data_IF_628344552461
#
_entry.id   IF_628344552461
#
_cell.length_a   1.000
_cell.length_b   1.000
_cell.length_c   1.000
_cell.angle_alpha   90.00
_cell.angle_beta   90.00
_cell.angle_gamma   90.00
#
_symmetry.space_group_name_H-M   'P 1'
#
loop_
_entity.id
_entity.type
_entity.pdbx_description
1 polymer ?
#
# COMPACT_ATOMS: atom_id res chain seq x y z
N UNK A 1 -10.78 58.31 27.79
CA UNK A 1 -11.23 57.64 27.17
C UNK A 1 -10.64 56.95 26.17
N UNK A 2 -9.73 56.22 25.76
CA UNK A 2 -9.30 55.36 24.41
C UNK A 2 -9.25 54.38 24.93
N UNK A 3 -10.24 53.31 24.06
CA UNK A 3 -10.38 51.98 24.26
C UNK A 3 -9.45 51.28 23.42
N UNK A 4 -8.77 50.36 23.55
CA UNK A 4 -7.71 49.28 23.23
C UNK A 4 -8.61 48.38 22.82
N UNK A 5 -8.82 48.55 21.34
CA UNK A 5 -9.40 47.59 20.35
C UNK A 5 -8.51 46.05 20.73
N UNK A 6 -8.93 44.92 21.32
CA UNK A 6 -8.51 43.94 21.66
C UNK A 6 -8.12 42.96 20.09
N UNK A 7 -6.99 43.53 19.61
CA UNK A 7 -7.50 42.39 17.98
C UNK A 7 -7.47 41.08 18.72
N UNK A 8 -8.67 39.92 18.88
CA UNK A 8 -8.38 38.84 18.68
C UNK A 8 -7.41 38.15 18.00
N UNK A 9 -6.39 36.96 18.00
CA UNK A 9 -5.57 36.06 17.37
C UNK A 9 -6.64 35.81 16.37
N UNK A 10 -6.70 36.18 15.08
CA UNK A 10 -7.47 35.24 14.00
C UNK A 10 -6.97 33.60 14.47
N UNK A 11 -7.81 32.79 14.61
CA UNK A 11 -7.50 31.31 14.33
C UNK A 11 -6.92 31.47 13.16
N UNK A 12 -5.82 30.37 12.86
CA UNK A 12 -5.55 30.12 11.47
C UNK A 12 -6.46 29.59 10.60
N UNK A 13 -6.65 30.10 9.42
CA UNK A 13 -7.37 29.69 8.61
C UNK A 13 -7.13 27.75 8.19
N UNK A 14 -8.22 26.96 8.71
CA UNK A 14 -7.91 25.34 8.10
C UNK A 14 -7.73 24.96 6.93
N UNK A 15 -7.54 25.63 6.11
CA UNK A 15 -6.65 25.55 4.75
C UNK A 15 -5.13 25.83 5.14
N UNK A 16 -4.59 26.50 5.90
CA UNK A 16 -3.09 26.47 6.41
C UNK A 16 -2.38 25.75 7.44
N UNK A 17 -3.55 24.74 7.41
CA UNK A 17 -2.79 24.22 8.96
C UNK A 17 -1.30 23.24 7.67
N UNK A 18 -0.04 23.23 8.53
CA UNK A 18 1.17 22.48 8.14
C UNK A 18 0.77 21.32 8.03
N UNK A 19 1.37 19.92 7.09
CA UNK A 19 0.72 19.13 6.77
C UNK A 19 2.33 18.31 6.50
N UNK A 20 2.47 16.98 6.35
CA UNK A 20 3.39 15.97 6.49
C UNK A 20 2.71 15.32 5.42
N UNK A 21 3.84 14.98 4.31
CA UNK A 21 3.37 13.98 3.23
C UNK A 21 4.14 12.88 3.41
N UNK A 22 3.81 11.58 2.51
CA UNK A 22 4.09 10.10 2.66
C UNK A 22 4.03 10.18 1.26
N UNK A 23 5.53 10.00 0.05
CA UNK A 23 5.43 9.84 -1.45
C UNK A 23 6.49 9.05 -1.29
N UNK A 24 6.38 9.05 -2.77
CA UNK A 24 7.95 7.96 -3.33
C UNK A 24 7.22 7.48 -4.01
N UNK A 25 7.55 6.15 -4.54
CA UNK A 25 7.72 5.38 -5.53
C UNK A 25 6.62 3.81 -5.30
N UNK A 26 5.75 4.08 -4.16
CA UNK A 26 4.90 3.40 -3.49
C UNK A 26 5.86 1.72 -3.71
N UNK A 27 4.36 0.65 -2.99
CA UNK A 27 5.05 -0.41 -2.56
C UNK A 27 6.32 -0.28 -1.30
N UNK A 28 6.42 0.82 -0.93
CA UNK A 28 7.57 0.75 0.13
C UNK A 28 7.57 1.02 1.41
N UNK A 29 6.30 0.35 1.59
CA UNK A 29 5.94 0.10 3.56
C UNK A 29 5.20 1.60 3.29
N UNK A 30 4.41 2.22 2.63
CA UNK A 30 3.52 3.79 3.05
C UNK A 30 2.44 3.80 3.80
N UNK A 31 1.89 2.14 4.01
CA UNK A 31 0.45 2.14 4.55
C UNK A 31 1.14 1.61 6.12
N UNK A 32 2.28 1.01 6.18
CA UNK A 32 3.04 0.62 7.55
C UNK A 32 3.23 2.17 8.26
N UNK A 33 3.67 3.26 7.54
CA UNK A 33 4.07 4.43 7.99
C UNK A 33 2.32 5.63 8.21
N UNK A 34 1.59 4.71 7.61
CA UNK A 34 0.35 5.60 7.98
C UNK A 34 -0.27 5.32 9.54
N UNK A 35 -0.14 4.12 9.39
CA UNK A 35 -0.56 3.12 11.07
C UNK A 35 0.45 3.56 11.96
N UNK A 36 1.14 3.72 11.86
CA UNK A 36 2.29 3.83 12.51
C UNK A 36 2.34 5.50 13.09
N UNK A 37 2.17 6.25 12.16
CA UNK A 37 1.65 7.33 12.71
C UNK A 37 -0.20 7.59 13.18
N UNK A 38 -0.52 6.98 12.83
CA UNK A 38 -1.88 7.37 13.57
C UNK A 38 -2.36 6.04 15.15
N UNK A 39 -0.86 4.88 15.04
CA UNK A 39 -1.21 4.73 16.34
C UNK A 39 0.14 5.91 17.56
N UNK A 40 0.62 7.10 16.89
CA UNK A 40 1.49 7.48 17.60
C UNK A 40 -0.13 8.98 17.87
N UNK A 41 -1.02 8.68 17.56
CA UNK A 41 -1.91 10.16 17.74
C UNK A 41 -1.39 10.93 16.48
N UNK A 42 -1.06 10.95 15.69
CA UNK A 42 -1.13 12.37 14.62
C UNK A 42 -2.71 11.76 13.42
N UNK A 43 -3.25 12.51 13.59
CA UNK A 43 -4.38 12.83 12.23
C UNK A 43 -4.16 12.58 10.93
N UNK A 44 -4.36 11.23 10.40
CA UNK A 44 -4.16 10.16 9.51
C UNK A 44 -5.55 9.61 8.96
N UNK A 45 -5.62 9.76 7.03
CA UNK A 45 -6.71 8.99 7.03
C UNK A 45 -7.59 7.88 7.24
N UNK A 46 -6.43 7.39 8.32
CA UNK A 46 -6.87 5.96 9.35
C UNK A 46 -8.14 6.62 10.55
N UNK A 47 -7.11 7.60 10.76
CA UNK A 47 -7.77 8.07 12.60
C UNK A 47 -9.75 8.90 11.50
N UNK A 48 -9.60 9.59 10.85
CA UNK A 48 -10.33 10.12 10.12
C UNK A 48 -11.89 9.55 9.57
N UNK A 49 -11.45 8.17 8.38
CA UNK A 49 -12.42 7.72 7.46
C UNK A 49 -12.19 6.28 8.39
N UNK A 50 -11.14 5.25 8.92
CA UNK A 50 -10.93 4.10 9.41
C UNK A 50 -10.14 3.49 8.37
N UNK A 51 -10.59 2.26 8.49
CA UNK A 51 -9.89 1.77 7.52
C UNK A 51 -10.58 0.37 6.30
N UNK A 52 -11.72 1.13 6.04
CA UNK A 52 -12.82 0.71 5.36
C UNK A 52 -12.41 0.55 4.12
N UNK A 53 -11.24 2.12 3.26
CA UNK A 53 -10.16 1.58 2.25
C UNK A 53 -9.64 0.38 1.45
N UNK A 54 -9.39 -0.43 2.88
CA UNK A 54 -8.19 -1.16 2.99
C UNK A 54 -8.66 -2.30 1.52
N UNK A 55 -7.45 -2.54 0.94
CA UNK A 55 -7.46 -3.68 0.25
C UNK A 55 -6.36 -4.66 0.89
N UNK A 56 -6.86 -5.84 1.44
CA UNK A 56 -5.82 -6.98 2.10
C UNK A 56 -4.74 -7.76 1.22
N UNK A 57 -5.50 -7.66 -0.27
CA UNK A 57 -4.73 -8.06 -1.29
C UNK A 57 -3.92 -7.48 -1.83
N UNK A 58 -3.48 -6.10 -1.93
CA UNK A 58 -2.82 -4.68 -2.94
C UNK A 58 -2.07 -4.76 -1.11
N UNK A 59 -2.75 -4.68 -0.08
CA UNK A 59 -1.91 -4.01 0.60
C UNK A 59 -1.81 -2.29 0.44
N UNK A 60 -3.10 -1.89 0.56
CA UNK A 60 -3.17 -0.46 -0.13
C UNK A 60 -4.69 -0.20 -0.08
N UNK A 61 -4.81 1.34 -0.10
CA UNK A 61 -6.29 1.90 -0.15
C UNK A 61 -6.12 2.74 1.20
N UNK A 62 -4.77 3.55 1.86
CA UNK A 62 -4.83 4.27 2.45
C UNK A 62 -4.78 6.00 2.19
N UNK A 63 -4.71 5.75 1.00
CA UNK A 63 -4.05 7.44 -0.17
C UNK A 63 -5.07 8.35 0.46
N UNK A 64 -4.67 9.22 0.36
CA UNK A 64 -5.75 10.60 -0.32
C UNK A 64 -5.36 10.91 -0.65
N UNK A 65 -5.84 11.62 -1.76
CA UNK A 65 -5.74 12.53 -2.92
C UNK A 65 -6.03 14.41 -2.78
N UNK A 66 -5.41 15.17 -2.27
CA UNK A 66 -5.59 16.13 -1.90
C UNK A 66 -5.87 16.77 -3.08
N UNK A 67 -5.95 16.76 -4.58
CA UNK A 67 -6.58 16.96 -5.90
C UNK A 67 -7.94 17.13 -5.65
N UNK A 68 -8.34 16.00 -4.96
CA UNK A 68 -9.97 16.12 -5.11
C UNK A 68 -10.97 16.22 -4.02
N UNK A 69 -10.18 16.59 -2.96
CA UNK A 69 -10.48 16.98 -1.89
C UNK A 69 -10.61 18.58 -0.93
N UNK A 70 -12.08 18.86 -0.10
CA UNK A 70 -11.89 19.89 0.40
C UNK A 70 -10.68 20.32 1.47
N UNK A 71 -9.82 21.23 1.53
CA UNK A 71 -8.58 21.54 2.32
C UNK A 71 -8.96 21.34 3.72
N UNK A 72 -10.25 21.46 4.16
CA UNK A 72 -10.76 21.44 5.80
C UNK A 72 -10.84 19.97 5.57
N UNK A 73 -10.92 19.05 4.56
CA UNK A 73 -11.08 17.57 5.24
C UNK A 73 -9.30 16.64 5.00
N UNK A 74 -8.40 17.61 5.01
CA UNK A 74 -7.16 17.06 4.43
C UNK A 74 -6.97 16.81 5.99
N UNK A 75 -6.24 15.37 6.13
CA UNK A 75 -5.36 14.72 7.56
C UNK A 75 -4.28 15.64 7.42
N UNK A 76 -3.33 15.34 8.72
CA UNK A 76 -2.60 16.50 8.94
C UNK A 76 -0.96 15.58 8.41
N UNK A 77 -1.56 14.27 8.09
CA UNK A 77 -0.53 12.94 7.09
C UNK A 77 -1.28 12.76 5.84
N UNK A 78 -0.68 13.39 5.10
CA UNK A 78 -1.24 13.13 3.84
C UNK A 78 -0.48 11.86 3.17
N UNK A 79 -0.99 10.92 2.71
CA UNK A 79 -0.40 9.63 1.31
C UNK A 79 -0.90 9.95 0.35
N UNK A 80 0.43 10.06 -0.32
CA UNK A 80 -0.30 10.06 -2.17
C UNK A 80 0.88 9.67 -2.59
N UNK A 81 0.66 8.15 -3.58
CA UNK A 81 1.87 7.78 -4.33
C UNK A 81 2.00 8.49 -5.79
N UNK A 82 1.08 9.37 -6.14
CA UNK A 82 0.49 10.26 -6.83
C UNK A 82 1.22 11.93 -6.90
N UNK A 83 1.66 11.95 -6.10
CA UNK A 83 1.84 13.10 -5.76
C UNK A 83 3.16 14.06 -6.66
N UNK A 84 4.38 13.32 -7.23
CA UNK A 84 4.90 13.71 -8.65
C UNK A 84 3.94 14.25 -9.05
N UNK A 85 2.71 14.33 -9.76
CA UNK A 85 2.05 14.61 -10.97
C UNK A 85 0.79 16.24 -10.34
N UNK A 86 1.07 16.35 -9.56
CA UNK A 86 0.36 17.75 -8.85
C UNK A 86 0.60 18.66 -8.05
N UNK A 87 2.49 17.55 -6.93
CA UNK A 87 3.17 18.70 -6.09
C UNK A 87 3.43 20.06 -6.34
N UNK A 88 3.79 19.89 -7.78
CA UNK A 88 4.01 21.40 -7.94
C UNK A 88 3.37 22.57 -8.10
N UNK A 89 2.51 21.78 -8.56
CA UNK A 89 1.01 23.16 -8.49
C UNK A 89 0.59 23.06 -7.23
N UNK A 90 0.27 22.71 -6.21
CA UNK A 90 -0.15 22.74 -4.63
C UNK A 90 0.73 23.56 -4.13
N UNK A 91 1.99 23.51 -4.42
CA UNK A 91 3.30 24.24 -3.61
C UNK A 91 2.98 25.72 -3.88
N UNK A 92 3.27 25.92 -5.89
CA UNK A 92 2.72 26.70 -6.43
C UNK A 92 1.52 27.93 -6.01
N UNK A 93 0.10 27.15 -5.97
CA UNK A 93 -1.01 27.48 -4.96
C UNK A 93 -1.13 27.88 -3.99
N UNK A 94 -0.08 27.77 -3.06
CA UNK A 94 0.24 27.50 -1.87
C UNK A 94 -1.42 27.13 -1.37
N UNK A 95 -1.90 25.81 -1.59
CA UNK A 95 -2.99 24.91 -0.97
C UNK A 95 -2.85 24.82 0.21
N UNK A 96 -1.50 24.01 0.38
CA UNK A 96 -0.99 23.73 1.45
C UNK A 96 0.32 23.62 1.94
N UNK A 97 0.42 24.05 3.62
CA UNK A 97 1.58 24.21 4.05
C UNK A 97 2.41 22.92 4.23
N UNK A 98 3.77 22.39 3.89
CA UNK A 98 4.53 21.02 4.31
C UNK A 98 5.29 21.25 5.14
N UNK A 99 5.20 20.73 6.17
CA UNK A 99 6.42 20.86 6.98
C UNK A 99 7.75 19.67 6.82
N UNK A 100 7.49 18.63 6.00
CA UNK A 100 8.15 17.97 5.48
C UNK A 100 7.58 16.60 4.63
N UNK A 101 8.67 16.27 4.18
CA UNK A 101 7.93 14.94 2.95
C UNK A 101 9.00 13.52 3.74
N UNK A 102 7.93 12.51 3.86
CA UNK A 102 8.96 11.54 4.45
C UNK A 102 8.64 10.74 2.65
N UNK A 103 9.88 10.58 2.36
CA UNK A 103 9.95 9.78 0.83
C UNK A 103 10.44 8.15 1.33
N UNK A 104 9.82 7.06 1.84
CA UNK A 104 10.23 5.76 1.88
C UNK A 104 10.92 5.08 0.29
N UNK A 105 12.23 4.35 0.31
CA UNK A 105 13.00 4.31 -0.59
C UNK A 105 13.18 2.66 -0.30
N UNK A 106 12.75 1.82 -1.63
CA UNK A 106 12.92 0.47 -2.06
C UNK A 106 13.92 0.56 -2.82
N UNK A 107 14.21 -0.98 -3.02
CA UNK A 107 15.09 -1.25 -4.50
C UNK A 107 13.85 -0.89 -4.90
N UNK A 108 14.35 -0.12 -6.47
CA UNK A 108 13.45 0.07 -7.75
C UNK A 108 13.01 -1.08 -8.55
N UNK A 109 13.99 -2.14 -8.43
CA UNK A 109 13.25 -3.59 -9.20
C UNK A 109 12.18 -4.34 -8.22
N UNK A 110 12.84 -4.59 -7.27
CA UNK A 110 11.23 -4.94 -6.28
C UNK A 110 10.33 -4.36 -6.43
N UNK A 111 10.42 -2.57 -6.30
CA UNK A 111 9.04 -1.75 -6.28
C UNK A 111 8.01 -1.84 -7.56
N UNK A 112 8.73 -1.76 -8.47
CA UNK A 112 8.32 -2.22 -9.84
C UNK A 112 7.72 -3.75 -10.41
N UNK A 113 8.45 -4.60 -9.62
CA UNK A 113 8.21 -5.69 -9.64
C UNK A 113 6.69 -6.66 -8.58
N UNK A 114 6.98 -5.67 -7.47
CA UNK A 114 5.91 -5.68 -6.65
C UNK A 114 4.34 -5.48 -7.29
N UNK A 115 4.62 -4.14 -8.08
CA UNK A 115 3.39 -3.46 -8.58
C UNK A 115 2.77 -4.71 -9.61
N UNK A 116 3.40 -5.06 -10.55
CA UNK A 116 3.46 -5.95 -11.62
C UNK A 116 2.63 -7.61 -11.03
N UNK A 117 3.16 -8.04 -9.83
CA UNK A 117 2.52 -9.32 -9.19
C UNK A 117 1.31 -8.69 -8.94
N UNK A 118 0.92 -7.46 -8.25
CA UNK A 118 0.10 -7.47 -7.78
C UNK A 118 -1.45 -7.11 -9.02
N UNK A 119 -0.99 -6.52 -10.07
CA UNK A 119 -1.71 -6.24 -11.21
C UNK A 119 -2.21 -7.24 -11.79
N UNK A 120 -1.09 -8.32 -12.21
CA UNK A 120 -1.30 -9.60 -12.62
C UNK A 120 -2.40 -11.02 -11.74
N UNK A 121 -1.70 -10.89 -10.31
CA UNK A 121 -3.11 -11.27 -9.50
C UNK A 121 -4.09 -10.95 -9.35
N UNK A 122 -4.97 -9.29 -9.84
CA UNK A 122 -5.54 -8.79 -9.95
C UNK A 122 -6.67 -9.92 -10.82
N UNK A 123 -5.82 -9.43 -12.19
CA UNK A 123 -6.14 -10.22 -13.39
C UNK A 123 -6.24 -11.31 -12.95
N UNK A 124 -5.63 -12.57 -12.81
CA UNK A 124 -5.83 -13.59 -12.44
C UNK A 124 -6.93 -14.10 -11.08
N UNK A 125 -7.60 -13.16 -10.64
CA UNK A 125 -8.71 -13.62 -9.65
C UNK A 125 -9.87 -13.37 -10.48
N UNK A 126 -9.57 -12.03 -11.48
CA UNK A 126 -11.15 -11.47 -11.62
C UNK A 126 -11.22 -11.75 -13.63
N UNK A 127 -10.03 -12.00 -14.12
CA UNK A 127 -10.23 -12.92 -15.73
C UNK A 127 -9.85 -14.37 -15.94
N UNK A 128 -11.21 -15.16 -15.88
CA UNK A 128 -10.68 -16.25 -15.45
C UNK A 128 -10.22 -16.88 -17.30
N UNK A 129 -10.66 -16.05 -18.14
CA UNK A 129 -10.25 -16.07 -19.74
C UNK A 129 -8.36 -16.36 -19.25
N UNK A 130 -8.22 -15.43 -18.57
CA UNK A 130 -6.42 -15.37 -19.05
C UNK A 130 -5.92 -16.70 -18.72
N UNK A 131 -6.21 -17.44 -17.33
CA UNK A 131 -6.26 -18.71 -17.43
C UNK A 131 -6.19 -19.88 -18.59
N UNK A 132 -6.88 -19.38 -19.77
CA UNK A 132 -6.29 -20.18 -20.30
C UNK A 132 -5.12 -20.06 -21.65
N UNK A 133 -4.97 -19.12 -21.45
CA UNK A 133 -3.74 -18.21 -22.06
C UNK A 133 -2.80 -19.20 -22.11
N UNK A 134 -1.46 -19.24 -23.03
CA UNK A 134 -0.49 -19.75 -23.28
C UNK A 134 0.71 -19.19 -22.97
N UNK A 135 0.67 -17.79 -22.61
CA UNK A 135 1.69 -16.85 -22.19
C UNK A 135 1.48 -15.57 -21.69
N UNK A 136 2.01 -15.21 -20.86
CA UNK A 136 1.63 -13.63 -19.76
C UNK A 136 1.31 -12.58 -20.50
N UNK A 137 0.78 -11.79 -20.38
CA UNK A 137 -0.37 -10.90 -20.41
C UNK A 137 0.84 -9.38 -20.15
N UNK A 138 1.37 -8.71 -21.55
CA UNK A 138 2.17 -7.77 -20.72
C UNK A 138 1.79 -6.44 -21.12
N UNK A 139 0.13 -6.54 -20.99
CA UNK A 139 -0.50 -4.84 -21.27
C UNK A 139 -1.51 -5.00 -20.73
N UNK A 140 -2.34 -3.81 -19.78
CA UNK A 140 -3.40 -3.40 -19.29
C UNK A 140 -4.08 -2.06 -19.71
N UNK A 141 -5.33 -2.57 -20.03
CA UNK A 141 -6.40 -1.46 -19.68
C UNK A 141 -7.18 -1.55 -19.31
N UNK A 142 -7.61 -0.35 -17.98
CA UNK A 142 -8.88 -0.32 -17.29
C UNK A 142 -9.99 0.58 -17.97
N UNK A 143 -9.67 1.62 -18.69
CA UNK A 143 -10.62 2.95 -18.88
C UNK A 143 -11.02 3.05 -20.03
N UNK A 144 -12.45 3.82 -20.12
CA UNK A 144 -13.05 3.76 -21.17
C UNK A 144 -12.26 5.04 -21.78
N UNK A 145 -11.75 4.01 -23.27
CA UNK A 145 -10.88 5.02 -23.86
C UNK A 145 -9.78 4.36 -24.46
N UNK A 146 -9.81 2.95 -23.81
CA UNK A 146 -8.64 2.09 -24.38
C UNK A 146 -6.97 2.41 -24.01
N UNK A 147 -7.02 3.29 -23.10
CA UNK A 147 -5.27 3.64 -22.32
C UNK A 147 -5.07 2.07 -22.29
N UNK A 148 -3.81 1.68 -22.85
CA UNK A 148 -3.02 0.68 -22.55
C UNK A 148 -1.51 0.68 -21.73
N UNK A 149 -1.56 0.23 -20.17
CA UNK A 149 -0.50 0.60 -19.48
C UNK A 149 0.22 -0.78 -20.00
N UNK A 150 2.12 -0.56 -19.59
CA UNK A 150 2.98 -1.91 -19.67
C UNK A 150 3.06 -2.18 -18.73
N UNK A 151 2.73 -3.55 -18.48
CA UNK A 151 3.16 -4.73 -17.35
C UNK A 151 4.75 -4.82 -17.27
N UNK A 152 5.35 -4.45 -18.18
CA UNK A 152 6.71 -4.70 -18.20
C UNK A 152 7.53 -4.18 -17.23
N UNK A 153 8.05 -4.99 -15.75
CA UNK A 153 9.17 -4.36 -15.17
C UNK A 153 9.79 -3.36 -15.34
N UNK A 154 10.55 -3.61 -16.57
CA UNK A 154 11.51 -2.09 -16.91
C UNK A 154 10.58 -1.10 -17.35
N UNK A 155 9.24 -1.00 -17.53
CA UNK A 155 8.94 0.00 -18.45
C UNK A 155 8.38 0.89 -16.54
N UNK A 156 7.60 -0.46 -16.02
CA UNK A 156 7.24 0.42 -14.21
C UNK A 156 8.31 0.80 -14.23
N UNK A 157 9.68 0.17 -13.85
CA UNK A 157 10.87 0.85 -13.26
C UNK A 157 10.88 2.34 -13.74
N UNK A 158 11.20 2.64 -14.93
CA UNK A 158 10.98 3.87 -15.68
C UNK A 158 9.90 5.26 -15.31
N UNK A 159 8.78 4.23 -15.37
CA UNK A 159 7.90 5.31 -14.69
C UNK A 159 8.00 6.07 -13.61
N UNK A 160 8.51 5.09 -12.25
CA UNK A 160 8.80 5.11 -11.02
C UNK A 160 10.18 6.19 -11.14
N UNK A 161 11.33 5.81 -11.82
CA UNK A 161 12.58 6.42 -11.75
C UNK A 161 12.04 8.02 -12.21
N UNK A 162 11.43 8.00 -12.98
CA UNK A 162 10.78 9.45 -13.61
C UNK A 162 9.65 10.26 -12.92
N UNK A 163 9.02 9.66 -11.93
CA UNK A 163 7.76 9.87 -10.89
C UNK A 163 8.72 10.48 -9.66
N UNK A 164 9.94 9.74 -9.50
CA UNK A 164 10.79 10.35 -7.85
C UNK A 164 11.68 11.20 -8.03
N UNK A 165 11.77 11.08 -9.25
CA UNK A 165 13.10 12.67 -9.83
C UNK A 165 12.42 13.76 -9.84
N UNK A 166 11.43 13.98 -10.30
CA UNK A 166 10.49 14.98 -10.47
C UNK A 166 9.86 15.56 -9.40
N UNK A 167 9.36 14.26 -8.34
CA UNK A 167 8.71 14.66 -6.47
C UNK A 167 10.20 15.44 -6.20
N UNK A 168 11.46 14.68 -6.14
CA UNK A 168 12.25 15.45 -5.28
C UNK A 168 12.53 16.63 -5.98
N UNK A 169 13.10 16.98 -7.03
CA UNK A 169 13.24 18.15 -7.62
C UNK A 169 11.90 19.27 -7.39
N UNK A 170 10.63 18.96 -7.43
CA UNK A 170 9.95 20.09 -6.83
C UNK A 170 9.94 20.79 -5.25
N UNK A 171 10.41 19.07 -4.22
CA UNK A 171 9.90 19.50 -3.39
C UNK A 171 11.57 20.25 -2.95
N UNK A 172 12.75 20.28 -3.35
CA UNK A 172 13.97 20.62 -3.44
C UNK A 172 13.60 22.16 -3.53
N UNK A 173 13.27 22.53 -4.99
CA UNK A 173 12.93 23.85 -5.55
C UNK A 173 12.26 24.25 -4.79
N UNK A 174 10.95 23.72 -3.58
CA UNK A 174 10.11 24.81 -3.07
C UNK A 174 10.63 24.74 -1.62
N UNK A 175 12.08 24.38 -1.34
CA UNK A 175 12.70 24.15 0.34
C UNK A 175 11.61 23.48 1.12
N UNK A 176 11.15 22.05 1.01
CA UNK A 176 10.19 21.45 1.45
C UNK A 176 11.06 20.33 2.43
N UNK A 177 11.59 20.04 3.31
CA UNK A 177 12.22 18.81 3.85
C UNK A 177 12.23 17.77 3.89
N UNK A 178 12.95 16.83 3.24
CA UNK A 178 12.79 16.17 2.67
C UNK A 178 13.65 14.70 3.64
N UNK A 179 12.60 13.68 4.30
CA UNK A 179 13.19 12.70 5.13
C UNK A 179 13.25 11.46 4.26
N UNK A 180 14.43 10.75 4.31
CA UNK A 180 14.46 9.22 4.12
C UNK A 180 14.23 8.24 3.87
N UNK A 181 13.53 7.38 3.96
CA UNK A 181 13.62 6.10 5.15
C UNK A 181 13.73 5.08 4.46
N UNK A 182 14.70 3.96 4.66
CA UNK A 182 15.07 3.09 4.18
C UNK A 182 13.99 1.72 4.19
N UNK A 183 13.36 0.78 3.23
CA UNK A 183 12.61 -0.15 2.98
C UNK A 183 13.45 -1.47 2.89
N UNK A 184 12.97 -2.41 3.86
CA UNK A 184 12.04 -2.76 4.90
C UNK A 184 12.77 -2.17 6.37
N UNK A 185 13.65 -2.06 6.24
CA UNK A 185 14.30 -1.75 7.52
C UNK A 185 13.66 -0.69 8.99
N UNK A 186 12.97 0.28 7.87
CA UNK A 186 12.04 1.27 9.26
C UNK A 186 10.93 0.27 9.25
N UNK A 187 10.53 -0.97 9.14
CA UNK A 187 9.56 -1.99 9.55
C UNK A 187 9.57 -2.78 10.51
N UNK A 188 11.32 -3.35 10.07
CA UNK A 188 12.04 -4.15 10.87
C UNK A 188 12.77 -3.24 12.95
N UNK A 189 13.35 -2.15 12.06
CA UNK A 189 13.65 -1.69 13.16
C UNK A 189 13.41 -0.43 13.82
N UNK A 190 12.58 -0.22 15.13
CA UNK A 190 12.06 0.62 15.48
C UNK A 190 12.88 1.98 16.22
N UNK A 191 13.89 1.64 16.29
CA UNK A 191 15.29 2.33 16.46
C UNK A 191 15.80 3.66 15.05
N UNK A 192 15.81 2.52 14.62
CA UNK A 192 15.79 3.65 13.27
C UNK A 192 14.83 4.66 12.58
N UNK A 193 13.70 3.91 13.01
CA UNK A 193 12.32 4.55 12.82
C UNK A 193 12.55 5.98 13.30
N UNK A 194 12.88 6.05 14.86
CA UNK A 194 12.75 6.80 15.70
C UNK A 194 13.65 8.21 15.60
N UNK A 195 14.75 7.22 15.51
CA UNK A 195 16.02 8.34 14.80
C UNK A 195 15.65 9.25 13.69
N UNK A 196 14.96 8.92 12.62
CA UNK A 196 14.68 9.34 11.45
C UNK A 196 13.11 10.27 11.68
N UNK A 197 12.55 10.03 12.53
CA UNK A 197 11.43 10.74 12.45
C UNK A 197 11.34 11.97 13.45
N UNK A 198 11.60 11.46 14.62
CA UNK A 198 12.50 12.42 15.90
C UNK A 198 12.70 13.96 15.61
N UNK A 199 12.23 14.65 14.79
CA UNK A 199 13.23 15.75 13.90
C UNK A 199 11.46 15.91 13.64
N UNK A 200 10.44 15.56 13.14
CA UNK A 200 9.50 15.82 12.77
C UNK A 200 8.07 15.26 13.83
N UNK A 201 8.56 14.44 14.55
CA UNK A 201 7.45 14.28 15.49
C UNK A 201 7.24 15.63 16.99
N UNK A 202 5.92 14.82 17.42
CA UNK A 202 5.56 16.23 18.30
C UNK A 202 6.87 15.54 19.17
N UNK A 203 7.12 16.41 19.98
CA UNK A 203 7.93 16.66 21.32
C UNK A 203 7.83 15.78 22.29
N UNK A 204 6.79 15.29 22.59
CA UNK A 204 5.89 14.38 23.78
C UNK A 204 6.18 12.98 23.40
N UNK A 205 6.11 12.70 22.23
CA UNK A 205 6.92 11.39 21.67
C UNK A 205 7.88 11.13 22.05
N UNK A 206 7.91 9.68 23.07
CA UNK A 206 9.06 9.14 23.53
C UNK A 206 9.40 8.05 22.39
N UNK A 207 10.75 7.44 22.23
CA UNK A 207 11.70 6.45 22.13
C UNK A 207 10.77 5.27 22.22
N UNK A 208 10.11 5.49 23.52
CA UNK A 208 9.49 3.96 23.78
C UNK A 208 8.24 3.73 23.28
N UNK A 209 7.49 4.82 23.33
CA UNK A 209 6.16 4.91 22.67
C UNK A 209 6.57 4.25 21.29
N UNK A 210 6.68 5.19 20.31
CA UNK A 210 6.88 4.31 19.14
C UNK A 210 7.47 3.06 19.12
N UNK A 211 8.81 2.62 20.00
CA UNK A 211 8.93 1.16 19.55
C UNK A 211 7.67 0.28 20.20
N UNK A 212 6.77 0.86 20.84
CA UNK A 212 5.40 -0.08 21.26
C UNK A 212 4.38 -0.31 20.38
N UNK A 213 4.62 0.80 19.54
CA UNK A 213 3.46 1.15 18.17
C UNK A 213 3.98 0.33 17.14
N UNK A 214 5.40 0.28 16.95
CA UNK A 214 6.17 -0.31 16.25
C UNK A 214 5.61 -1.64 16.36
N UNK A 215 5.84 -2.32 17.01
CA UNK A 215 5.63 -3.50 17.90
C UNK A 215 4.92 -4.17 16.84
N UNK A 216 3.36 -3.31 17.69
CA UNK A 216 1.92 -3.82 17.57
C UNK A 216 1.38 -3.47 15.97
N UNK A 217 1.91 -2.90 15.63
CA UNK A 217 1.68 -2.79 13.97
C UNK A 217 2.74 -3.57 12.85
N UNK A 218 4.02 -4.03 13.28
CA UNK A 218 5.08 -4.94 12.55
C UNK A 218 4.61 -6.33 12.32
N UNK A 219 3.66 -6.20 11.20
CA UNK A 219 3.72 -7.70 10.37
C UNK A 219 4.58 -8.23 9.69
N UNK A 220 5.76 -8.85 10.06
CA UNK A 220 7.01 -9.12 9.43
C UNK A 220 6.51 -10.44 7.99
N UNK A 221 5.38 -10.70 8.13
CA UNK A 221 5.08 -11.29 7.12
C UNK A 221 4.15 -10.85 6.22
N UNK A 222 4.00 -9.62 6.18
CA UNK A 222 3.52 -8.58 4.95
C UNK A 222 4.82 -8.02 4.72
N UNK A 223 6.04 -7.58 5.31
CA UNK A 223 7.33 -7.58 4.42
C UNK A 223 8.12 -8.78 3.53
N UNK A 224 7.04 -8.68 2.77
CA UNK A 224 7.54 -9.48 1.09
C UNK A 224 8.94 -8.86 0.48
N UNK A 225 9.58 -8.92 1.44
CA UNK A 225 11.10 -9.14 0.66
C UNK A 225 11.01 -9.70 -0.22
N UNK A 226 11.95 -9.12 -1.21
CA UNK A 226 12.42 -10.07 -2.98
C UNK A 226 12.88 -11.83 -2.88
N UNK A 227 12.51 -12.21 -1.43
CA UNK A 227 13.13 -13.93 -1.75
C UNK A 227 11.90 -14.14 -2.78
N UNK A 228 11.20 -14.33 -3.22
CA UNK A 228 10.59 -14.82 -4.35
C UNK A 228 11.16 -14.62 -5.44
N UNK A 229 11.66 -13.75 -5.87
CA UNK A 229 12.93 -13.06 -7.22
C UNK A 229 14.01 -13.95 -6.99
N UNK A 230 14.57 -13.58 -5.68
CA UNK A 230 15.97 -14.19 -5.20
C UNK A 230 16.11 -15.76 -5.42
N UNK A 231 15.06 -16.38 -5.22
CA UNK A 231 15.19 -18.02 -4.51
C UNK A 231 15.58 -18.70 -5.90
N UNK A 232 15.34 -18.05 -7.15
CA UNK A 232 15.72 -18.81 -8.29
C UNK A 232 16.76 -19.07 -9.13
N UNK A 233 17.82 -19.78 -8.41
CA UNK A 233 19.19 -19.41 -8.78
C UNK A 233 19.52 -19.67 -10.58
N UNK A 234 18.39 -20.32 -11.06
CA UNK A 234 18.51 -20.07 -12.74
C UNK A 234 17.64 -19.35 -13.30
N UNK A 235 17.09 -18.68 -12.32
CA UNK A 235 16.12 -17.05 -12.92
C UNK A 235 17.15 -16.25 -13.91
N UNK A 236 16.49 -15.92 -14.90
CA UNK A 236 16.87 -15.43 -15.95
C UNK A 236 16.59 -14.07 -15.90
N UNK A 237 17.21 -13.05 -15.57
CA UNK A 237 17.12 -11.65 -15.74
C UNK A 237 17.51 -11.30 -17.05
N UNK A 238 16.61 -10.36 -17.12
CA UNK A 238 16.76 -9.19 -18.55
C UNK A 238 18.56 -8.98 -17.96
N UNK A 239 19.12 -8.45 -19.75
CA UNK A 239 20.69 -7.67 -19.48
C UNK A 239 20.35 -6.76 -18.36
N UNK A 240 19.56 -6.03 -18.06
CA UNK A 240 19.02 -5.12 -17.21
C UNK A 240 19.39 -4.94 -15.79
N UNK A 241 19.13 -6.55 -15.48
CA UNK A 241 19.16 -7.29 -14.02
C UNK A 241 17.69 -7.42 -13.96
N UNK A 242 16.92 -7.07 -14.62
CA UNK A 242 14.92 -7.16 -14.12
C UNK A 242 14.50 -8.68 -14.40
N UNK A 243 13.92 -8.94 -13.35
CA UNK A 243 13.17 -10.17 -13.53
C UNK A 243 12.21 -10.12 -15.09
N UNK A 244 12.12 -11.33 -15.74
CA UNK A 244 11.10 -11.25 -16.83
C UNK A 244 9.84 -11.63 -16.36
N UNK A 245 8.79 -10.59 -17.21
CA UNK A 245 7.45 -10.90 -16.72
C UNK A 245 7.00 -12.48 -16.76
N UNK A 246 6.96 -13.05 -17.45
CA UNK A 246 6.62 -15.06 -16.99
C UNK A 246 7.21 -15.26 -15.49
N UNK A 247 8.34 -14.74 -14.97
CA UNK A 247 8.35 -15.12 -13.57
C UNK A 247 7.56 -14.28 -12.56
N UNK A 248 7.36 -13.06 -12.69
CA UNK A 248 6.38 -11.80 -12.17
C UNK A 248 4.85 -12.68 -12.13
N UNK A 249 4.73 -13.23 -13.35
CA UNK A 249 3.35 -14.18 -13.70
C UNK A 249 3.15 -15.01 -12.87
N UNK A 250 4.09 -16.29 -12.93
CA UNK A 250 4.14 -17.12 -12.16
C UNK A 250 4.42 -16.81 -10.18
N UNK A 251 5.02 -15.83 -10.05
CA UNK A 251 5.19 -16.04 -8.71
C UNK A 251 3.66 -15.23 -8.11
N UNK A 252 2.69 -14.35 -9.20
CA UNK A 252 1.38 -13.91 -8.97
C UNK A 252 0.59 -15.35 -8.62
N UNK A 253 0.76 -16.08 -9.56
CA UNK A 253 -0.09 -17.67 -9.89
C UNK A 253 0.06 -18.08 -8.48
N UNK A 254 1.67 -18.74 -8.15
CA UNK A 254 1.85 -19.13 -7.23
C UNK A 254 1.13 -18.26 -5.66
N UNK A 255 0.76 -17.35 -5.45
CA UNK A 255 0.32 -16.38 -4.56
C UNK A 255 -1.19 -16.73 -4.51
N UNK A 256 -2.09 -16.87 -5.96
CA UNK A 256 -3.58 -17.16 -5.85
C UNK A 256 -3.99 -18.27 -5.36
N UNK A 257 -2.62 -19.42 -6.03
CA UNK A 257 -2.95 -20.90 -5.76
C UNK A 257 -2.57 -20.90 -3.74
N UNK A 258 -2.01 -20.29 -3.49
CA UNK A 258 -1.70 -20.72 -2.21
C UNK A 258 -3.01 -19.76 -1.09
N UNK A 259 -3.43 -18.55 -1.42
CA UNK A 259 -4.33 -18.13 -1.26
C UNK A 259 -6.09 -18.84 -0.93
N UNK A 260 -6.33 -19.50 -2.11
CA UNK A 260 -6.94 -20.23 -3.09
C UNK A 260 -6.90 -21.42 -1.53
N UNK A 261 -6.12 -22.20 -1.28
CA UNK A 261 -5.80 -23.10 -0.57
C UNK A 261 -6.21 -23.01 0.95
N UNK A 262 -5.68 -22.26 1.20
CA UNK A 262 -6.46 -21.34 2.56
C UNK A 262 -7.63 -21.26 2.46
N UNK A 263 -8.53 -20.41 1.73
CA UNK A 263 -9.40 -20.15 1.87
C UNK A 263 -10.36 -21.57 1.72
N UNK A 264 -10.05 -22.43 0.89
CA UNK A 264 -10.60 -23.74 0.97
C UNK A 264 -10.57 -24.60 2.49
N UNK A 265 -9.09 -25.11 3.08
CA UNK A 265 -9.13 -25.07 4.20
C UNK A 265 -9.80 -24.72 5.50
N UNK A 266 -10.46 -23.68 5.16
CA UNK A 266 -11.07 -22.41 6.17
C UNK A 266 -12.71 -23.27 5.77
N UNK A 267 -13.05 -23.39 4.55
CA UNK A 267 -14.22 -23.60 4.18
C UNK A 267 -14.66 -24.80 4.45
N UNK A 268 -13.42 -26.14 4.11
CA UNK A 268 -13.70 -27.50 4.99
C UNK A 268 -13.89 -27.41 6.33
N UNK A 269 -13.18 -26.05 7.13
CA UNK A 269 -13.85 -26.18 9.07
C UNK A 269 -14.31 -25.57 8.84
N UNK A 270 -15.18 -24.76 8.26
CA UNK A 270 -16.47 -24.10 8.58
C UNK A 270 -17.75 -25.33 7.80
N UNK A 271 -17.71 -26.22 7.12
CA UNK A 271 -18.37 -27.09 6.84
C UNK A 271 -18.83 -27.50 8.58
N UNK A 272 -19.83 -27.58 8.70
CA UNK A 272 -20.67 -28.25 9.53
C UNK A 272 -20.86 -29.67 9.13
N UNK A 273 -19.74 -30.76 10.33
CA UNK A 273 -19.97 -32.29 10.47
C UNK A 273 -21.37 -32.67 10.53
N UNK A 274 -22.51 -31.94 9.45
CA UNK A 274 -23.50 -31.87 9.85
C UNK A 274 -24.28 -33.78 10.15
N UNK A 275 -23.56 -34.22 11.49
CA UNK A 275 -24.68 -35.42 11.54
C UNK A 275 -25.77 -35.26 11.17
N UNK A 276 -27.19 -34.40 10.71
CA UNK A 276 -27.78 -34.59 10.07
C UNK A 276 -27.80 -35.33 8.90
N UNK A 277 -26.97 -35.08 7.81
CA UNK A 277 -26.64 -35.36 6.47
C UNK A 277 -26.52 -36.59 6.55
N UNK A 278 -25.82 -37.35 7.72
CA UNK A 278 -25.56 -39.04 7.39
C UNK A 278 -26.37 -39.62 8.23
N UNK A 279 -27.37 -39.28 9.50
CA UNK A 279 -28.55 -39.50 9.28
C UNK A 279 -29.98 -40.07 8.78
N UNK A 280 -29.81 -38.63 7.78
CA UNK A 280 -31.06 -38.72 6.75
C UNK A 280 -30.11 -39.99 5.69
N UNK A 281 -28.83 -39.86 5.14
CA UNK A 281 -28.29 -41.12 4.39
C UNK A 281 -28.12 -42.58 5.04
N UNK A 282 -28.55 -42.54 6.17
CA UNK A 282 -28.41 -43.89 7.02
C UNK A 282 -30.30 -44.23 6.94
N UNK A 283 -31.52 -43.44 7.10
CA UNK A 283 -32.87 -43.47 7.17
C UNK A 283 -33.41 -44.23 5.73
N UNK A 284 -32.45 -42.66 4.90
CA UNK A 284 -32.67 -43.66 3.35
C UNK A 284 -32.09 -44.78 2.88
N UNK A 285 -30.82 -45.45 3.48
CA UNK A 285 -30.29 -46.49 3.28
C UNK A 285 -30.66 -47.70 3.58
N UNK A 286 -31.68 -47.33 4.96
CA UNK A 286 -32.52 -49.28 5.73
C UNK A 286 -33.89 -48.67 5.03
N UNK A 287 -34.73 -47.65 4.37
CA UNK A 287 -35.51 -47.56 3.75
C UNK A 287 -35.45 -48.21 2.22
N UNK A 288 -33.78 -48.35 1.55
CA UNK A 288 -33.66 -48.47 0.30
C UNK A 288 -33.71 -50.37 0.42
N UNK A 289 -32.74 -50.47 1.99
CA UNK A 289 -33.19 -51.91 2.29
C UNK A 289 -34.19 -52.84 2.42
N UNK A 290 -35.28 -52.07 3.04
CA UNK A 290 -36.39 -52.50 3.10
C UNK A 290 -37.42 -52.72 2.53
N UNK A 291 -36.62 -51.92 1.06
CA UNK A 291 -37.72 -52.27 -0.11
C UNK A 291 -37.21 -53.09 -0.93
N UNK A 292 -36.11 -53.92 -1.07
CA UNK A 292 -35.76 -54.42 -1.77
C UNK A 292 -35.36 -56.30 -1.18
N UNK A 293 -36.07 -56.67 -0.10
CA UNK A 293 -36.51 -57.54 0.61
C UNK A 293 -38.20 -57.90 0.15
#
# INVERSE_FOLDING_TARGET
MGGASQVQPEDPDPASAVRLLIAGTGRAGTSFLVRLLTELGLDTHVSRFGDGAWDEAAQAGLEFDPAFSDLGELPQVIKSPWAYQFIGQMLAEKRIELSAAIIPMRDLVEAAASRTIIELRAMHKNLPWMARMHGSWSDWGHTPGGTVFSLNPLDQSRLLAVGFHRLIEQLVEADVPILFLAFPRFAEDADYMYDKLAAILPPQLTREELRRAHRRIARHELIRVGRELRRDPAAKYTPDGMPTLEQLDNSALRREVARLRECLAEADIRRPRDTRLRRVARVLALIASALAS
#
